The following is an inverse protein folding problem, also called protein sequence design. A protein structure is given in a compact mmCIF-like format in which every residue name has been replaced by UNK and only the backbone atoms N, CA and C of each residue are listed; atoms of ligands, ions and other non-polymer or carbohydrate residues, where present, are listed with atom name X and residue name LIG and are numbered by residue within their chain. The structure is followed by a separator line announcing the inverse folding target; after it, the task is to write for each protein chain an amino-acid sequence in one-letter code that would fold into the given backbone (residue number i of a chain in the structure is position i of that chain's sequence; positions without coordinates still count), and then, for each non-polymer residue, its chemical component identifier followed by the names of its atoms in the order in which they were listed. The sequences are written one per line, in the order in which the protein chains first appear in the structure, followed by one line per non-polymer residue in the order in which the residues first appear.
data_IF_127439124730
#
_entry.id   IF_127439124730
#
_cell.length_a   1.000
_cell.length_b   1.000
_cell.length_c   1.000
_cell.angle_alpha   90.00
_cell.angle_beta   90.00
_cell.angle_gamma   90.00
#
_symmetry.space_group_name_H-M   'P 1'
#
loop_
_entity.id
_entity.type
_entity.pdbx_description
1 polymer ?
#
# COMPACT_ATOMS: atom_id res chain seq x y z
N UNK A 1 9.75 -1.22 -10.07
CA UNK A 1 9.64 -2.57 -9.79
C UNK A 1 8.49 -2.64 -10.91
N UNK A 2 8.83 -3.96 -11.96
CA UNK A 2 7.29 -3.98 -12.68
C UNK A 2 6.87 -4.62 -11.88
N UNK A 3 5.62 -5.18 -12.45
CA UNK A 3 4.59 -6.16 -11.45
C UNK A 3 3.65 -6.24 -12.45
N UNK A 4 3.39 -7.83 -12.64
CA UNK A 4 2.08 -8.39 -13.88
C UNK A 4 1.13 -9.12 -13.20
N UNK A 5 -0.20 -8.51 -13.24
CA UNK A 5 -1.06 -8.92 -12.30
C UNK A 5 -2.36 -9.14 -13.58
N UNK A 6 -3.27 -10.38 -13.22
CA UNK A 6 -4.43 -10.04 -13.77
C UNK A 6 -5.34 -9.05 -13.60
N UNK A 7 -5.92 -8.70 -14.84
CA UNK A 7 -6.93 -7.54 -14.83
C UNK A 7 -8.13 -7.63 -13.74
N UNK A 8 -7.95 -8.74 -13.35
CA UNK A 8 -9.56 -8.85 -12.14
C UNK A 8 -8.51 -9.11 -10.18
N UNK A 9 -7.15 -8.72 -10.65
CA UNK A 9 -6.74 -8.72 -9.11
C UNK A 9 -7.03 -7.70 -8.25
N UNK A 10 -6.63 -7.52 -6.74
CA UNK A 10 -7.32 -6.61 -5.86
C UNK A 10 -5.75 -5.67 -5.77
N UNK A 11 -6.22 -4.97 -4.77
CA UNK A 11 -4.98 -4.00 -4.52
C UNK A 11 -3.96 -4.87 -3.26
N UNK A 12 -4.37 -6.00 -2.56
CA UNK A 12 -3.75 -6.86 -1.88
C UNK A 12 -2.46 -7.92 -3.12
N UNK A 13 -3.35 -8.06 -3.57
CA UNK A 13 -2.18 -8.93 -4.54
C UNK A 13 -1.44 -8.30 -4.98
N UNK A 14 -1.71 -7.08 -5.62
CA UNK A 14 -0.28 -6.40 -5.78
C UNK A 14 0.68 -5.69 -4.58
N UNK A 15 0.31 -5.59 -3.30
CA UNK A 15 1.13 -5.32 -2.62
C UNK A 15 1.81 -6.45 -1.98
N UNK A 16 1.14 -7.81 -1.60
CA UNK A 16 1.89 -9.02 -1.68
C UNK A 16 3.17 -9.04 -3.11
N UNK A 17 2.83 -8.69 -4.31
CA UNK A 17 4.04 -9.00 -5.20
C UNK A 17 4.81 -8.18 -5.22
N UNK A 18 4.60 -6.74 -4.43
CA UNK A 18 5.73 -5.75 -4.08
C UNK A 18 6.85 -6.35 -2.98
N UNK A 19 6.17 -7.19 -2.22
CA UNK A 19 6.55 -7.32 -0.84
C UNK A 19 8.03 -8.51 -1.07
N UNK A 20 7.16 -9.24 -1.92
CA UNK A 20 8.01 -10.47 -2.49
C UNK A 20 9.09 -10.26 -3.45
N UNK A 21 8.95 -9.18 -4.44
CA UNK A 21 10.25 -8.58 -4.92
C UNK A 21 10.79 -7.84 -4.18
N UNK A 22 10.95 -7.36 -3.17
CA UNK A 22 11.32 -6.41 -2.00
C UNK A 22 12.00 -7.24 -1.19
N UNK A 23 11.46 -8.67 -1.31
CA UNK A 23 11.76 -9.41 0.04
C UNK A 23 11.84 -8.88 1.36
N UNK A 24 10.73 -8.29 1.26
CA UNK A 24 10.07 -7.14 2.90
C UNK A 24 9.09 -8.73 3.39
N UNK A 25 9.52 -9.11 4.84
CA UNK A 25 8.54 -9.97 5.33
C UNK A 25 7.33 -9.45 6.16
N UNK A 26 6.71 -8.38 5.36
CA UNK A 26 5.72 -7.61 5.97
C UNK A 26 4.72 -7.91 6.18
N UNK A 27 3.55 -8.48 6.81
CA UNK A 27 1.86 -7.88 6.00
C UNK A 27 1.79 -6.80 5.41
N UNK A 28 1.08 -7.05 4.10
CA UNK A 28 0.22 -5.97 3.32
C UNK A 28 -0.45 -5.15 3.85
N UNK A 29 -1.27 -5.53 5.00
CA UNK A 29 -2.20 -4.34 6.20
C UNK A 29 -1.18 -3.36 6.56
N UNK A 30 0.16 -3.54 6.56
CA UNK A 30 1.57 -2.19 7.60
C UNK A 30 1.44 -1.42 5.81
N UNK A 31 1.18 -1.71 5.04
CA UNK A 31 1.61 -0.66 3.83
C UNK A 31 0.26 -0.31 3.30
N UNK A 32 0.18 1.47 3.12
CA UNK A 32 -0.60 2.23 2.50
C UNK A 32 -0.31 2.54 1.14
N UNK A 33 -1.32 2.46 0.58
CA UNK A 33 -0.87 2.70 -0.90
C UNK A 33 -1.75 3.93 -1.43
N UNK A 34 -0.98 5.15 -2.39
CA UNK A 34 -1.43 6.49 -2.63
C UNK A 34 -1.41 6.35 -4.02
N UNK A 35 -2.13 7.30 -4.58
CA UNK A 35 -2.06 7.95 -5.81
C UNK A 35 -1.59 9.55 -5.65
N UNK A 36 -0.83 9.82 -6.43
CA UNK A 36 0.22 11.18 -6.25
C UNK A 36 0.46 11.85 -7.96
N UNK A 37 -0.44 12.86 -7.19
CA UNK A 37 -0.59 13.89 -8.89
C UNK A 37 0.03 15.05 -8.19
N UNK A 38 1.47 15.73 -9.04
CA UNK A 38 1.85 17.30 -8.51
C UNK A 38 2.55 17.28 -7.26
N UNK A 39 2.97 16.09 -7.23
CA UNK A 39 3.56 16.29 -5.65
C UNK A 39 2.65 15.99 -4.53
N UNK A 40 1.35 15.50 -4.67
CA UNK A 40 -0.17 15.61 -4.11
C UNK A 40 -0.62 14.58 -3.37
N UNK A 41 -0.94 13.96 -2.42
CA UNK A 41 -1.85 12.84 -2.15
C UNK A 41 -3.21 13.22 -3.38
N UNK A 42 -3.43 12.36 -4.01
CA UNK A 42 -4.62 12.83 -4.51
C UNK A 42 -6.02 11.89 -3.98
N UNK A 43 -5.47 9.78 -3.81
CA UNK A 43 -6.28 9.08 -3.19
C UNK A 43 -5.59 8.10 -2.26
N UNK A 44 -5.79 7.67 -1.08
CA UNK A 44 -5.66 6.55 -0.15
C UNK A 44 -5.89 5.60 -0.83
N UNK A 45 -5.57 4.65 -0.85
CA UNK A 45 -6.38 2.85 -1.11
C UNK A 45 -6.23 2.09 0.40
N UNK A 46 -7.44 2.97 0.83
CA UNK A 46 -7.41 2.01 2.37
C UNK A 46 -8.27 0.69 2.65
N UNK A 47 -8.98 0.17 1.50
CA UNK A 47 -9.58 -1.30 1.05
C UNK A 47 -8.91 -1.78 0.23
N UNK A 48 -7.83 -3.11 0.78
CA UNK A 48 -7.15 -3.57 0.01
C UNK A 48 -7.86 -4.81 -0.61
N UNK A 49 -9.14 -4.89 -0.05
CA UNK A 49 -9.72 -6.05 -1.31
C UNK A 49 -10.23 -4.79 -2.58
N UNK A 50 -10.12 -3.82 -2.91
CA UNK A 50 -10.38 -3.40 -4.08
C UNK A 50 -9.77 -3.55 -4.98
N UNK A 51 -10.27 -3.72 -6.23
CA UNK A 51 -10.13 -4.45 -7.60
C UNK A 51 -8.70 -3.23 -8.23
N UNK A 52 -7.85 -3.44 -8.98
CA UNK A 52 -6.77 -2.67 -9.42
C UNK A 52 -7.46 -2.16 -10.26
N UNK A 53 -8.43 -2.44 -10.93
CA UNK A 53 -8.75 -1.73 -12.12
C UNK A 53 -9.31 -0.21 -11.64
N UNK A 54 -9.72 0.25 -11.17
CA UNK A 54 -10.01 1.42 -9.79
C UNK A 54 -8.46 2.44 -9.78
N UNK A 55 -7.25 1.79 -10.24
CA UNK A 55 -6.65 2.68 -10.23
C UNK A 55 -6.46 3.19 -11.78
N UNK A 56 -6.12 5.19 -11.37
CA UNK A 56 -6.09 5.37 -12.74
C UNK A 56 -5.20 4.84 -13.60
N UNK A 57 -5.44 4.79 -14.99
CA UNK A 57 -4.39 4.65 -16.34
C UNK A 57 -3.09 5.37 -16.14
N UNK A 58 -1.45 5.20 -16.03
CA UNK A 58 -0.68 6.01 -15.95
C UNK A 58 -0.63 6.95 -14.52
N UNK A 59 -1.58 6.55 -13.53
CA UNK A 59 -1.15 6.66 -12.09
C UNK A 59 0.58 6.80 -11.41
N UNK A 60 0.60 7.85 -10.84
CA UNK A 60 1.82 7.45 -10.14
C UNK A 60 1.47 6.97 -8.67
N UNK A 61 1.50 5.88 -7.98
CA UNK A 61 1.74 4.93 -7.02
C UNK A 61 2.41 5.38 -6.25
N UNK A 62 2.77 5.80 -4.82
CA UNK A 62 3.09 5.99 -3.93
C UNK A 62 3.16 4.57 -2.57
N UNK A 63 4.12 3.78 -2.26
CA UNK A 63 3.90 2.80 -1.01
C UNK A 63 4.70 2.99 0.12
N UNK A 64 4.12 3.08 1.28
CA UNK A 64 4.58 3.75 2.72
C UNK A 64 4.63 2.13 3.02
N UNK A 65 5.50 1.28 3.20
CA UNK A 65 5.54 0.46 4.71
C UNK A 65 5.51 1.24 6.27
N UNK A 66 4.46 1.00 6.71
CA UNK A 66 4.87 1.34 8.11
C UNK A 66 5.45 0.02 9.01
N UNK A 67 6.46 0.11 9.56
CA UNK A 67 7.35 -0.83 10.35
C UNK A 67 6.76 -0.17 11.68
N UNK A 68 6.39 -0.82 12.14
CA UNK A 68 6.06 -1.05 13.25
C UNK A 68 7.77 -0.68 14.42
N UNK A 69 8.25 0.51 14.48
CA UNK A 69 10.08 0.21 15.09
C UNK A 69 9.37 0.03 16.40
N UNK A 70 10.14 -1.05 17.15
CA UNK A 70 10.88 -1.40 18.02
C UNK A 70 10.61 -0.23 18.80
N UNK A 71 9.57 0.45 19.54
CA UNK A 71 9.68 1.23 20.50
C UNK A 71 8.47 0.91 20.59
N UNK A 72 8.32 0.82 22.73
CA UNK A 72 7.25 0.16 23.29
C UNK A 72 6.60 1.42 23.17
N UNK A 73 5.56 1.77 22.37
CA UNK A 73 4.75 2.83 22.46
C UNK A 73 3.10 1.73 22.33
N UNK A 74 1.67 1.80 23.68
CA UNK A 74 0.83 0.49 23.24
C UNK A 74 0.11 1.72 22.38
N UNK A 75 -0.82 1.41 22.22
CA UNK A 75 -2.01 1.84 21.60
C UNK A 75 -2.79 2.78 22.18
N UNK A 76 -2.49 3.11 23.15
CA UNK A 76 -3.58 4.25 24.32
C UNK A 76 -3.09 5.13 23.82
N UNK A 77 -1.62 5.74 22.97
CA UNK A 77 -1.70 7.46 22.68
C UNK A 77 -2.48 8.14 21.85
N UNK A 78 -3.58 7.62 21.12
CA UNK A 78 -4.25 7.93 20.11
C UNK A 78 -5.38 8.58 20.68
N UNK A 79 -5.96 8.82 21.83
CA UNK A 79 -7.20 9.53 22.58
C UNK A 79 -6.16 10.44 23.16
N UNK A 80 -6.53 11.71 22.67
CA UNK A 80 -6.67 12.96 23.15
C UNK A 80 -7.55 13.89 22.26
#
# INVERSE_FOLDING_TARGET
INILLPKKAIIDDFLEDILRKLSLPEPTNRIRLFEITNCKILKEYNKLNSPIDKISENATLYAELRLQARLGMDENDFAE
#
